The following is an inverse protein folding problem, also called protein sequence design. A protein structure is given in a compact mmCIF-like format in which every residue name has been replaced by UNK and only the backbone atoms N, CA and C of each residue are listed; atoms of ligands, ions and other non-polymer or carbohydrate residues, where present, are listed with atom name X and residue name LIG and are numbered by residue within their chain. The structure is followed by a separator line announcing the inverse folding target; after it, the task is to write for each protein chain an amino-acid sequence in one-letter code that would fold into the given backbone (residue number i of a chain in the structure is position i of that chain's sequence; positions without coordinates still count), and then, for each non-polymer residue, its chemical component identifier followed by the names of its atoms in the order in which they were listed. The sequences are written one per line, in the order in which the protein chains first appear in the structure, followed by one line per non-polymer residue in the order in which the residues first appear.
data_IF_520768677152
#
_entry.id   IF_520768677152
#
_cell.length_a   1.000
_cell.length_b   1.000
_cell.length_c   1.000
_cell.angle_alpha   90.00
_cell.angle_beta   90.00
_cell.angle_gamma   90.00
#
_symmetry.space_group_name_H-M   'P 1'
#
loop_
_entity.id
_entity.type
_entity.pdbx_description
1 polymer ?
#
# COMPACT_ATOMS: atom_id res chain seq x y z
N UNK A 1 4.91 7.44 -17.22
CA UNK A 1 3.79 7.48 -16.73
C UNK A 1 2.62 6.17 -16.56
N UNK A 2 1.85 6.38 -17.73
CA UNK A 2 0.85 5.32 -17.91
C UNK A 2 0.61 3.86 -17.98
N UNK A 3 2.23 3.22 -18.49
CA UNK A 3 2.48 2.28 -18.04
C UNK A 3 2.60 1.44 -16.72
N UNK A 4 3.04 2.38 -15.70
CA UNK A 4 3.43 2.48 -14.04
C UNK A 4 1.93 2.46 -14.17
N UNK A 5 1.04 3.53 -14.23
CA UNK A 5 -0.60 3.75 -13.95
C UNK A 5 -1.24 1.88 -14.04
N UNK A 6 -1.06 1.75 -15.17
CA UNK A 6 -1.50 0.68 -15.71
C UNK A 6 -0.81 -0.54 -15.04
N UNK A 7 0.32 -0.79 -14.80
CA UNK A 7 0.86 -1.94 -13.83
C UNK A 7 0.71 -1.99 -12.25
N UNK A 8 0.62 -0.80 -11.93
CA UNK A 8 0.61 -0.21 -10.29
C UNK A 8 -0.94 -0.60 -9.78
N UNK A 9 -1.79 -0.42 -11.06
CA UNK A 9 -3.56 -0.76 -10.68
C UNK A 9 -3.54 -2.44 -10.78
N UNK A 10 -3.02 -3.01 -11.66
CA UNK A 10 -2.90 -4.74 -11.96
C UNK A 10 -2.88 -4.92 -10.19
N UNK A 11 -1.28 -4.62 -9.79
CA UNK A 11 -0.55 -5.08 -8.54
C UNK A 11 -1.51 -4.72 -7.07
N UNK A 12 -2.36 -3.53 -7.67
CA UNK A 12 -3.26 -3.55 -6.56
C UNK A 12 -4.34 -4.02 -6.77
N UNK A 13 -5.01 -4.34 -7.35
CA UNK A 13 -6.27 -5.18 -8.04
C UNK A 13 -5.59 -6.71 -7.52
N UNK A 14 -4.68 -7.59 -7.74
CA UNK A 14 -3.99 -8.57 -6.98
C UNK A 14 -4.21 -8.77 -5.87
N UNK A 15 -3.73 -7.72 -5.04
CA UNK A 15 -3.05 -7.42 -3.49
C UNK A 15 -4.81 -7.18 -3.15
N UNK A 16 -5.51 -7.07 -3.84
CA UNK A 16 -7.34 -6.56 -3.08
C UNK A 16 -7.66 -8.05 -3.05
N UNK A 17 -7.24 -8.93 -3.53
CA UNK A 17 -7.97 -9.99 -3.77
C UNK A 17 -7.37 -10.81 -2.82
N UNK A 18 -6.11 -10.85 -3.21
CA UNK A 18 -4.85 -11.62 -2.19
C UNK A 18 -5.08 -11.71 -0.38
N UNK A 19 -4.95 -10.14 -0.16
CA UNK A 19 -4.73 -10.02 1.04
C UNK A 19 -5.39 -10.42 2.31
N UNK A 20 -7.22 -10.26 1.76
CA UNK A 20 -8.04 -10.68 2.61
C UNK A 20 -7.83 -12.46 2.84
N UNK A 21 -7.00 -13.19 2.00
CA UNK A 21 -7.05 -14.83 2.29
C UNK A 21 -6.17 -14.96 3.64
N UNK A 22 -5.24 -14.08 4.15
CA UNK A 22 -4.34 -13.64 5.28
C UNK A 22 -5.24 -13.25 6.43
N UNK A 23 -6.34 -12.59 6.39
CA UNK A 23 -6.77 -12.33 7.23
C UNK A 23 -6.62 -10.54 7.13
N UNK A 24 -6.27 -9.84 6.31
CA UNK A 24 -6.38 -8.48 6.29
C UNK A 24 -7.32 -7.76 5.29
N UNK A 25 -7.69 -6.52 5.75
CA UNK A 25 -8.65 -6.13 5.54
C UNK A 25 -8.57 -5.69 3.36
N UNK A 26 -9.52 -5.95 3.48
CA UNK A 26 -9.44 -5.57 1.37
C UNK A 26 -9.61 -3.90 1.44
N UNK A 27 -8.64 -3.91 0.53
CA UNK A 27 -8.62 -2.47 0.49
C UNK A 27 -8.93 -2.08 -1.36
N UNK A 28 -9.58 -1.32 -1.32
CA UNK A 28 -10.16 -1.01 -2.37
C UNK A 28 -8.86 0.14 -3.45
N UNK A 29 -8.71 -0.10 -5.03
CA UNK A 29 -7.62 0.41 -5.61
C UNK A 29 -8.11 1.91 -5.41
N UNK A 30 -7.12 2.45 -5.59
CA UNK A 30 -7.47 4.43 -5.36
C UNK A 30 -6.89 4.72 -6.77
N UNK A 31 -7.69 5.56 -7.32
CA UNK A 31 -7.54 5.66 -8.67
C UNK A 31 -6.37 7.04 -8.43
N UNK A 32 -6.36 7.65 -7.76
CA UNK A 32 -5.12 8.99 -7.80
C UNK A 32 -3.71 8.41 -7.37
N UNK A 33 -3.33 7.84 -5.95
CA UNK A 33 -2.76 6.51 -5.98
C UNK A 33 -1.88 5.97 -6.51
N UNK A 34 -2.83 5.04 -7.53
CA UNK A 34 -2.18 4.66 -8.46
C UNK A 34 -1.86 5.31 -9.39
N UNK A 35 -2.32 6.62 -10.60
CA UNK A 35 -1.82 7.02 -11.18
C UNK A 35 -0.93 7.89 -11.05
N UNK A 36 -0.24 8.87 -9.95
CA UNK A 36 0.41 9.55 -9.11
C UNK A 36 1.61 8.37 -8.71
N UNK A 37 1.37 7.85 -7.90
CA UNK A 37 2.86 7.21 -7.16
C UNK A 37 2.97 5.91 -8.22
N UNK A 38 1.65 4.98 -8.93
CA UNK A 38 2.01 4.42 -9.47
C UNK A 38 2.63 4.72 -11.13
N UNK A 39 2.40 6.35 -11.64
CA UNK A 39 2.90 6.73 -12.29
C UNK A 39 4.59 6.89 -12.32
N UNK A 40 4.95 7.03 -11.11
CA UNK A 40 5.76 8.30 -10.50
C UNK A 40 6.86 6.41 -10.76
N UNK A 41 6.58 5.65 -10.08
CA UNK A 41 7.14 4.09 -10.14
C UNK A 41 7.63 3.74 -11.22
N UNK A 42 6.69 3.60 -11.77
CA UNK A 42 6.75 3.26 -13.58
C UNK A 42 7.89 4.16 -14.52
N UNK A 43 7.85 5.25 -13.33
CA UNK A 43 8.82 6.76 -14.74
C UNK A 43 10.82 5.82 -13.65
N UNK A 44 10.76 5.81 -12.44
CA UNK A 44 11.82 4.99 -11.67
C UNK A 44 12.13 3.87 -12.53
N UNK A 45 10.91 3.26 -12.58
CA UNK A 45 11.61 1.45 -12.54
C UNK A 45 11.69 1.54 -14.23
N UNK A 46 11.53 2.54 -15.00
CA UNK A 46 11.88 2.68 -16.44
C UNK A 46 13.25 2.97 -16.87
N UNK A 47 13.38 4.13 -15.37
CA UNK A 47 15.01 4.24 -15.66
C UNK A 47 16.03 3.61 -14.97
N UNK A 48 15.34 2.60 -14.37
CA UNK A 48 16.95 1.87 -13.70
C UNK A 48 16.44 -0.02 -14.59
N UNK A 49 15.83 -0.22 -14.95
CA UNK A 49 15.38 -1.57 -15.92
C UNK A 49 14.37 -1.44 -17.00
N UNK A 50 14.34 -0.33 -17.85
CA UNK A 50 13.98 -0.37 -19.00
C UNK A 50 12.21 -0.39 -18.60
N UNK A 51 11.45 -0.95 -20.18
CA UNK A 51 9.99 -1.68 -19.91
C UNK A 51 9.96 -2.40 -19.01
N UNK A 52 11.23 -3.66 -18.76
CA UNK A 52 10.61 -4.74 -17.75
C UNK A 52 10.60 -4.17 -16.62
N UNK A 53 11.51 -3.32 -15.87
CA UNK A 53 11.73 -2.43 -15.25
C UNK A 53 10.25 -2.07 -14.54
N UNK A 54 9.69 -1.00 -15.57
CA UNK A 54 8.50 -0.49 -14.75
C UNK A 54 7.28 -1.22 -14.81
N UNK A 55 7.67 -2.43 -15.82
CA UNK A 55 5.89 -3.35 -15.75
C UNK A 55 5.93 -4.15 -14.14
N UNK A 56 7.57 -4.42 -13.88
CA UNK A 56 7.78 -5.64 -12.06
C UNK A 56 7.63 -4.75 -11.33
N UNK A 57 8.13 -3.38 -11.52
CA UNK A 57 8.56 -2.74 -10.13
C UNK A 57 6.86 -2.04 -10.72
N UNK A 58 6.26 -1.58 -11.20
CA UNK A 58 4.75 -0.84 -11.23
C UNK A 58 3.79 -2.35 -10.31
N UNK A 59 3.60 -3.18 -11.07
CA UNK A 59 2.99 -4.44 -10.22
C UNK A 59 3.49 -4.75 -8.56
N UNK A 60 4.65 -4.79 -8.43
CA UNK A 60 4.99 -4.60 -7.20
C UNK A 60 4.92 -3.52 -6.23
N UNK A 61 4.79 -2.25 -6.73
CA UNK A 61 4.45 -0.92 -5.89
C UNK A 61 3.13 -0.97 -5.37
N UNK A 62 2.26 -1.47 -7.11
CA UNK A 62 0.39 -1.54 -6.55
C UNK A 62 0.48 -2.74 -5.18
N UNK A 63 0.97 -3.89 -5.44
CA UNK A 63 0.84 -4.42 -4.43
C UNK A 63 1.24 -4.03 -2.69
N UNK A 64 2.42 -3.29 -3.06
CA UNK A 64 2.80 -2.98 -1.54
C UNK A 64 1.80 -1.92 -1.35
N UNK A 65 1.52 -0.26 -1.97
CA UNK A 65 0.74 0.48 -1.44
C UNK A 65 -0.49 -0.15 -1.53
N UNK A 66 -1.02 -1.63 -1.44
CA UNK A 66 -2.20 -1.76 -0.72
C UNK A 66 -2.09 -2.24 0.78
N UNK A 67 -1.29 -3.73 0.21
CA UNK A 67 -0.53 -4.02 1.68
C UNK A 67 -0.72 -3.05 2.66
N UNK A 68 0.31 -2.13 2.82
CA UNK A 68 0.60 -1.14 4.05
C UNK A 68 -0.99 -0.81 4.34
N UNK A 69 -1.92 0.35 3.84
CA UNK A 69 -3.18 0.54 4.63
C UNK A 69 -3.82 -0.86 5.05
N UNK A 70 -3.63 -1.73 4.71
CA UNK A 70 -4.15 -3.19 5.12
C UNK A 70 -3.91 -3.55 6.38
N UNK A 71 -2.47 -3.49 6.50
CA UNK A 71 -1.90 -3.68 7.93
C UNK A 71 -2.69 -2.06 8.84
N UNK A 72 -1.98 -1.11 8.32
CA UNK A 72 -2.81 0.06 9.30
C UNK A 72 -4.43 -0.46 9.70
N UNK A 73 -5.44 -0.84 8.94
CA UNK A 73 -6.69 -1.26 9.02
C UNK A 73 -6.53 -2.18 10.77
N UNK A 74 -5.49 -3.03 10.62
CA UNK A 74 -5.47 -4.02 11.62
C UNK A 74 -4.98 -3.60 12.84
N UNK A 75 -3.73 -2.51 12.86
CA UNK A 75 -3.66 -1.40 13.76
C UNK A 75 -4.20 -0.74 14.35
N UNK A 76 -4.68 -0.11 13.73
CA UNK A 76 -6.30 0.61 14.11
C UNK A 76 -7.38 0.45 14.51
N UNK A 77 -7.67 -0.70 14.33
CA UNK A 77 -8.62 -1.98 14.98
C UNK A 77 -8.56 -2.07 16.31
N UNK A 78 -7.52 -2.38 16.41
CA UNK A 78 -6.56 -2.83 18.03
C UNK A 78 -6.90 -0.95 18.82
N UNK A 79 -6.79 -0.20 18.20
CA UNK A 79 -6.78 1.27 19.37
C UNK A 79 -8.58 1.55 18.89
N UNK A 80 -9.42 0.86 18.50
CA UNK A 80 -10.51 1.12 18.72
C UNK A 80 -11.05 1.91 17.11
N UNK A 81 -10.30 1.94 16.82
CA UNK A 81 -10.61 2.62 14.88
C UNK A 81 -10.57 2.20 14.22
N UNK A 82 -12.05 1.39 13.44
CA UNK A 82 -12.72 0.68 13.01
C UNK A 82 -13.10 1.25 11.18
N UNK A 83 -12.29 0.50 10.37
CA UNK A 83 -12.43 0.62 9.15
C UNK A 83 -11.78 2.25 8.39
N UNK A 84 -11.24 2.67 9.29
CA UNK A 84 -9.97 3.98 9.26
C UNK A 84 -8.98 3.40 8.85
N UNK A 85 -8.35 3.96 7.43
CA UNK A 85 -6.63 3.79 7.05
C UNK A 85 -6.45 5.43 5.91
N UNK A 86 -5.15 5.32 5.98
CA UNK A 86 -4.99 6.52 5.04
C UNK A 86 -4.20 5.63 3.60
N UNK A 87 -3.88 6.44 2.80
CA UNK A 87 -3.99 5.78 1.51
C UNK A 87 -2.31 6.53 0.78
N UNK A 88 -1.89 7.44 1.77
CA UNK A 88 -0.16 7.69 1.40
C UNK A 88 0.89 7.20 1.87
N UNK A 89 1.96 6.44 1.22
CA UNK A 89 2.28 5.50 2.01
C UNK A 89 3.46 6.26 2.99
N UNK A 90 3.67 7.16 2.94
CA UNK A 90 4.44 8.03 3.95
C UNK A 90 3.84 8.12 5.53
N UNK A 91 2.55 8.39 5.37
CA UNK A 91 1.30 8.56 5.97
C UNK A 91 1.46 7.44 6.91
N UNK A 92 1.31 6.22 5.73
CA UNK A 92 0.57 4.75 6.40
C UNK A 92 1.81 4.24 6.96
N UNK A 93 3.78 4.72 6.47
CA UNK A 93 5.04 3.87 6.97
C UNK A 93 4.92 4.74 8.56
N UNK A 94 4.63 6.09 8.73
CA UNK A 94 4.79 6.50 10.07
C UNK A 94 3.74 6.12 10.91
N UNK A 95 2.58 5.87 10.31
CA UNK A 95 1.83 5.46 11.61
C UNK A 95 1.69 4.23 11.82
N UNK A 96 2.39 3.54 11.22
CA UNK A 96 2.76 1.63 11.93
C UNK A 96 4.16 1.85 12.47
N UNK A 97 4.93 2.85 12.31
CA UNK A 97 6.19 3.08 12.86
C UNK A 97 5.50 3.49 14.53
N UNK A 98 4.67 4.60 14.27
CA UNK A 98 4.49 5.23 15.83
C UNK A 98 3.33 4.51 16.32
N UNK A 99 2.35 3.31 15.69
CA UNK A 99 2.15 2.06 16.38
C UNK A 99 3.00 1.35 17.10
N UNK A 100 3.95 0.92 16.28
CA UNK A 100 5.00 0.11 16.98
C UNK A 100 5.84 0.23 17.81
N UNK A 101 6.36 1.72 17.92
CA UNK A 101 6.91 2.39 18.88
C UNK A 101 6.02 2.57 20.56
N UNK A 102 4.94 2.50 20.38
CA UNK A 102 4.19 2.87 20.99
C UNK A 102 3.05 1.65 21.57
N UNK A 103 3.21 0.82 21.27
CA UNK A 103 2.74 -0.64 21.44
C UNK A 103 2.73 -0.65 22.69
N UNK A 104 4.11 -1.11 23.36
CA UNK A 104 4.40 -1.27 24.87
C UNK A 104 3.22 -0.44 25.74
N UNK A 105 3.24 1.17 25.72
CA UNK A 105 2.52 1.47 26.45
C UNK A 105 0.88 1.52 26.13
N UNK A 106 0.32 1.26 24.65
CA UNK A 106 -1.04 0.56 24.91
C UNK A 106 -1.24 -0.73 25.80
N UNK A 107 0.05 -1.44 25.72
CA UNK A 107 -0.39 -2.49 26.03
C UNK A 107 -0.70 -2.54 27.72
N UNK A 108 -0.05 -1.73 27.76
CA UNK A 108 -0.33 -1.32 29.84
C UNK A 108 -1.38 -0.99 30.47
N UNK A 109 -2.48 -0.71 29.64
CA UNK A 109 -4.33 -0.16 29.80
C UNK A 109 -4.78 -1.59 29.18
#
# INVERSE_FOLDING_TARGET
MILGFITTTIGTIVAMFILPIFGLAMILPGMLTNFFAGGTAGIFGNAVGGRRGAIIGGIAHGFFITLLPALLVTAFSSLGFVNATATDVDTVTAALLYYWILSPIFKMF
#
